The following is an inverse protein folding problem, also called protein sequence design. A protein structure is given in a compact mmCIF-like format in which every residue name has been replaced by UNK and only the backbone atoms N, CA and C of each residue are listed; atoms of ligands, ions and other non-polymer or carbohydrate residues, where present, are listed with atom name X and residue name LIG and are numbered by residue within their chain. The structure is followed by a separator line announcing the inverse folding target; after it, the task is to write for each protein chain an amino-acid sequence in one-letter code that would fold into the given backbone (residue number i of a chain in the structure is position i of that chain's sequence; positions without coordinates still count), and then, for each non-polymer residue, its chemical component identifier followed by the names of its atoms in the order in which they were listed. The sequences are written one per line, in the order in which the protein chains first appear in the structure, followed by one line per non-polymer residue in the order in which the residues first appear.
data_IF_630623276256
#
_entry.id   IF_630623276256
#
_cell.length_a   1.000
_cell.length_b   1.000
_cell.length_c   1.000
_cell.angle_alpha   90.00
_cell.angle_beta   90.00
_cell.angle_gamma   90.00
#
_symmetry.space_group_name_H-M   'P 1'
#
loop_
_entity.id
_entity.type
_entity.pdbx_description
1 polymer ?
#
# COMPACT_ATOMS: atom_id res chain seq x y z
N UNK A 1 28.09 -6.95 -13.33
CA UNK A 1 27.26 -6.37 -14.36
C UNK A 1 26.26 -5.82 -13.63
N UNK A 2 25.68 -5.05 -12.97
CA UNK A 2 24.85 -4.35 -12.48
C UNK A 2 24.05 -4.20 -13.32
N UNK A 3 22.79 -4.20 -13.41
CA UNK A 3 21.56 -4.55 -14.23
C UNK A 3 21.10 -3.10 -14.85
N UNK A 4 20.93 -2.80 -16.03
CA UNK A 4 21.13 -1.53 -16.53
C UNK A 4 19.35 -1.18 -16.45
N UNK A 5 18.07 -2.26 -15.39
CA UNK A 5 17.08 -2.02 -15.41
C UNK A 5 17.10 -1.53 -14.02
N UNK A 6 17.91 -1.56 -12.67
CA UNK A 6 17.58 -0.77 -11.62
C UNK A 6 18.17 0.37 -11.48
N UNK A 7 19.50 0.32 -12.45
CA UNK A 7 19.97 2.17 -13.01
C UNK A 7 18.67 3.04 -13.25
N UNK A 8 18.18 2.26 -14.24
CA UNK A 8 17.17 3.45 -15.06
C UNK A 8 15.84 3.72 -13.63
N UNK A 9 15.52 2.54 -13.17
CA UNK A 9 14.63 2.40 -11.81
C UNK A 9 14.92 3.48 -10.78
N UNK A 10 16.31 3.61 -10.02
CA UNK A 10 16.55 4.57 -9.38
C UNK A 10 16.89 5.82 -10.06
N UNK A 11 17.02 5.89 -11.05
CA UNK A 11 16.69 7.38 -11.18
C UNK A 11 15.31 7.86 -11.55
N UNK A 12 14.41 7.11 -12.08
CA UNK A 12 13.43 7.59 -12.15
C UNK A 12 12.24 7.62 -10.64
N UNK A 13 13.24 6.94 -9.51
CA UNK A 13 12.70 7.23 -8.34
C UNK A 13 13.02 8.55 -8.15
N UNK A 14 14.19 8.84 -8.12
CA UNK A 14 14.92 10.13 -7.75
C UNK A 14 14.19 11.40 -8.41
N UNK A 15 14.00 11.50 -9.76
CA UNK A 15 13.20 12.01 -10.57
C UNK A 15 11.61 12.16 -10.27
N UNK A 16 11.13 11.42 -9.60
CA UNK A 16 9.38 11.32 -9.42
C UNK A 16 10.04 11.94 -7.65
N UNK A 17 10.80 11.75 -6.66
CA UNK A 17 11.10 12.19 -5.44
C UNK A 17 11.46 13.59 -6.04
N UNK A 18 11.91 14.21 -6.49
CA UNK A 18 12.73 15.78 -7.06
C UNK A 18 11.21 16.41 -7.74
N UNK A 19 10.88 15.80 -8.52
CA UNK A 19 9.98 16.77 -9.45
C UNK A 19 8.75 17.16 -8.21
N UNK A 20 8.16 16.16 -7.09
CA UNK A 20 7.19 16.80 -5.88
C UNK A 20 7.67 17.30 -5.09
N UNK A 21 8.77 17.38 -4.70
CA UNK A 21 9.80 18.24 -3.95
C UNK A 21 9.49 19.64 -4.68
N UNK A 22 9.64 20.03 -6.00
CA UNK A 22 9.57 21.15 -6.92
C UNK A 22 8.50 21.43 -6.99
N UNK A 23 7.43 20.97 -7.13
CA UNK A 23 5.91 21.40 -6.86
C UNK A 23 5.44 21.78 -5.58
N UNK A 24 5.79 21.29 -4.68
CA UNK A 24 5.69 21.46 -3.11
C UNK A 24 5.84 22.66 -2.88
N UNK A 25 7.20 22.80 -3.12
CA UNK A 25 7.97 24.03 -2.94
C UNK A 25 7.61 25.44 -3.85
N UNK A 26 6.59 25.03 -4.93
CA UNK A 26 6.68 26.10 -5.89
C UNK A 26 6.17 27.30 -5.17
N UNK A 27 6.64 28.48 -5.87
CA UNK A 27 6.41 29.57 -5.50
C UNK A 27 6.44 30.95 -6.29
N UNK A 28 5.43 30.20 -7.52
CA UNK A 28 5.35 31.08 -8.71
C UNK A 28 4.09 31.67 -8.68
N UNK A 29 3.85 32.39 -9.66
CA UNK A 29 1.99 32.80 -9.80
C UNK A 29 1.11 32.17 -10.48
N UNK A 30 1.43 30.83 -10.77
CA UNK A 30 0.49 29.63 -11.29
C UNK A 30 -0.40 29.22 -10.18
N UNK A 31 -1.93 29.48 -10.40
CA UNK A 31 -3.12 28.90 -9.44
C UNK A 31 -2.82 27.80 -9.50
N UNK A 32 -2.95 26.73 -10.23
CA UNK A 32 -2.81 25.43 -10.29
C UNK A 32 -1.47 24.76 -9.39
N UNK A 33 -0.52 25.61 -9.89
CA UNK A 33 0.56 24.78 -9.36
C UNK A 33 0.77 25.19 -8.04
N UNK A 34 0.15 26.61 -7.51
CA UNK A 34 -0.11 26.43 -6.04
C UNK A 34 -0.74 25.61 -5.64
N UNK A 35 -1.60 25.72 -5.94
CA UNK A 35 -2.87 24.76 -5.50
C UNK A 35 -2.63 23.43 -5.14
N UNK A 36 -1.87 22.66 -5.79
CA UNK A 36 -1.13 21.20 -6.19
C UNK A 36 0.13 21.70 -5.16
N UNK A 37 0.56 22.57 -5.22
CA UNK A 37 2.13 22.83 -4.37
C UNK A 37 1.37 22.24 -2.71
N UNK A 38 0.13 22.87 -2.48
CA UNK A 38 -0.76 23.14 -1.07
C UNK A 38 -1.41 21.56 -0.55
N UNK A 39 -2.00 20.97 -1.82
CA UNK A 39 -2.95 19.87 -1.65
C UNK A 39 -1.14 18.80 -1.60
N UNK A 40 -0.39 18.60 -1.88
CA UNK A 40 1.21 18.24 -1.50
C UNK A 40 1.46 18.38 -0.48
N UNK A 41 2.00 19.74 0.19
CA UNK A 41 2.18 20.32 1.31
C UNK A 41 0.93 19.05 2.57
N UNK A 42 -0.26 19.43 2.02
CA UNK A 42 -0.76 18.73 3.41
C UNK A 42 -0.95 17.52 3.05
N UNK A 43 -0.52 16.92 2.28
CA UNK A 43 -0.06 15.29 2.07
C UNK A 43 0.97 14.96 3.09
N UNK A 44 2.28 15.30 2.75
CA UNK A 44 3.21 15.39 3.91
C UNK A 44 2.92 16.11 5.70
N UNK A 45 2.38 17.41 5.46
CA UNK A 45 1.85 17.25 6.89
C UNK A 45 0.91 16.16 7.76
N UNK A 46 -0.13 15.36 6.73
CA UNK A 46 -1.08 14.19 6.93
C UNK A 46 -0.01 12.91 7.64
N UNK A 47 0.82 12.27 6.59
CA UNK A 47 1.58 11.16 6.34
C UNK A 47 2.97 11.23 6.47
N UNK A 48 3.17 12.47 7.12
CA UNK A 48 4.99 12.85 7.47
C UNK A 48 5.87 12.33 5.98
N UNK A 49 6.82 12.73 6.23
CA UNK A 49 8.13 12.66 4.92
C UNK A 49 8.05 11.23 4.22
N UNK A 50 8.55 10.27 5.43
CA UNK A 50 9.24 8.88 5.15
C UNK A 50 8.16 8.63 4.49
N UNK A 51 6.45 8.55 4.91
CA UNK A 51 5.73 7.53 4.03
C UNK A 51 5.49 8.64 2.73
N UNK A 52 5.17 9.40 2.49
CA UNK A 52 5.06 9.79 1.12
C UNK A 52 5.98 9.85 0.16
N UNK A 53 7.39 9.63 0.63
CA UNK A 53 8.48 8.97 -0.16
C UNK A 53 8.64 7.45 -0.92
N UNK A 54 8.16 6.50 0.19
CA UNK A 54 7.71 5.30 -0.33
C UNK A 54 6.37 5.50 -1.44
N UNK A 55 5.68 6.19 -1.03
CA UNK A 55 4.09 6.02 -2.23
C UNK A 55 4.83 6.46 -3.48
N UNK A 56 5.63 7.81 -3.20
CA UNK A 56 6.16 8.45 -4.47
C UNK A 56 6.98 7.72 -5.02
N UNK A 57 8.05 6.56 -4.56
CA UNK A 57 8.77 6.07 -5.15
C UNK A 57 8.42 4.38 -5.87
N UNK A 58 7.29 4.56 -4.90
CA UNK A 58 6.31 3.21 -5.03
C UNK A 58 5.97 3.78 -7.13
N UNK A 59 5.59 4.47 -7.03
CA UNK A 59 4.67 4.76 -8.81
C UNK A 59 6.23 4.70 -9.27
N UNK A 60 7.63 4.27 -9.89
CA UNK A 60 8.39 4.32 -10.54
C UNK A 60 7.98 3.19 -11.97
N UNK A 61 7.62 1.59 -11.35
CA UNK A 61 7.03 0.88 -12.18
C UNK A 61 6.08 1.15 -13.55
N UNK A 62 5.39 2.12 -13.07
CA UNK A 62 4.45 3.04 -13.50
C UNK A 62 4.76 3.71 -14.71
N UNK A 63 5.91 4.73 -13.68
CA UNK A 63 6.23 5.91 -14.75
C UNK A 63 6.73 4.99 -16.18
N UNK A 64 7.96 4.30 -15.66
CA UNK A 64 8.97 3.41 -16.36
C UNK A 64 8.35 2.75 -17.60
N UNK A 65 6.84 2.37 -17.57
CA UNK A 65 6.09 1.42 -18.20
C UNK A 65 5.56 2.67 -19.24
N UNK A 66 5.20 4.15 -18.63
CA UNK A 66 4.42 4.90 -19.30
C UNK A 66 5.65 5.40 -20.54
N UNK A 67 7.15 5.84 -19.92
CA UNK A 67 8.23 6.06 -20.65
C UNK A 67 8.46 4.95 -21.83
N UNK A 68 8.30 4.08 -21.49
CA UNK A 68 9.11 3.10 -22.41
C UNK A 68 7.69 2.94 -23.54
N UNK A 69 6.20 3.48 -23.39
CA UNK A 69 5.26 3.68 -24.07
C UNK A 69 4.97 4.68 -25.32
N UNK A 70 5.82 5.43 -24.95
CA UNK A 70 6.45 7.41 -25.64
C UNK A 70 6.64 6.74 -27.12
N UNK A 71 7.89 6.37 -26.91
CA UNK A 71 8.55 5.86 -27.91
C UNK A 71 9.92 7.03 -28.13
N UNK A 72 10.68 6.34 -29.19
CA UNK A 72 11.81 6.88 -29.29
C UNK A 72 11.90 8.82 -29.86
N UNK A 73 10.46 9.16 -30.19
CA UNK A 73 10.53 10.37 -30.99
C UNK A 73 9.51 11.28 -29.95
N UNK A 74 10.00 10.84 -28.85
CA UNK A 74 9.73 11.95 -27.67
C UNK A 74 10.84 13.24 -27.55
N UNK A 75 10.58 14.19 -27.71
CA UNK A 75 11.73 15.59 -27.81
C UNK A 75 12.48 16.01 -26.36
N UNK A 76 11.80 16.08 -25.55
CA UNK A 76 11.70 16.47 -24.11
C UNK A 76 11.89 15.03 -23.61
N UNK A 77 12.98 16.18 -22.62
CA UNK A 77 13.90 15.59 -21.39
C UNK A 77 12.83 14.40 -20.42
N UNK A 78 13.34 13.34 -19.91
CA UNK A 78 12.78 12.80 -18.95
C UNK A 78 12.36 13.14 -17.68
N UNK A 79 13.57 13.44 -16.76
CA UNK A 79 13.38 14.57 -15.92
C UNK A 79 12.83 15.83 -15.25
N UNK A 80 12.95 16.79 -16.79
CA UNK A 80 12.53 18.15 -16.55
C UNK A 80 11.18 17.82 -16.70
N UNK A 81 10.65 17.58 -17.94
CA UNK A 81 9.18 17.37 -18.65
C UNK A 81 8.24 16.46 -18.74
N UNK A 82 8.99 15.11 -18.64
CA UNK A 82 8.14 14.26 -18.85
C UNK A 82 7.66 13.68 -17.40
N UNK A 83 8.46 13.23 -16.49
CA UNK A 83 8.20 12.82 -15.30
C UNK A 83 7.22 14.07 -14.51
N UNK A 84 7.54 15.31 -14.14
CA UNK A 84 6.70 16.73 -13.92
C UNK A 84 5.06 16.29 -14.82
N UNK A 85 4.90 16.31 -15.64
CA UNK A 85 3.69 16.04 -16.66
C UNK A 85 3.08 14.90 -16.39
N UNK A 86 3.73 13.90 -16.10
CA UNK A 86 3.15 12.90 -16.01
C UNK A 86 2.44 12.68 -14.69
N UNK A 87 3.06 13.22 -13.39
CA UNK A 87 2.16 13.64 -11.90
C UNK A 87 1.21 14.13 -12.33
N UNK A 88 1.71 15.26 -12.89
CA UNK A 88 0.12 16.33 -13.16
C UNK A 88 -1.09 15.55 -13.46
N UNK A 89 -0.68 14.60 -14.51
CA UNK A 89 -1.81 13.97 -15.31
C UNK A 89 -2.45 13.02 -14.53
N UNK A 90 -1.70 12.14 -13.70
CA UNK A 90 -1.87 11.11 -13.09
C UNK A 90 -2.12 10.79 -11.95
N UNK A 91 -1.60 11.57 -10.80
CA UNK A 91 -1.97 11.60 -9.69
C UNK A 91 -2.90 12.59 -9.28
N UNK A 92 -3.48 12.07 -8.37
CA UNK A 92 -4.69 12.57 -7.42
C UNK A 92 -4.17 12.90 -6.08
N UNK A 93 -4.27 14.29 -5.63
CA UNK A 93 -3.94 14.54 -4.52
C UNK A 93 -4.55 15.40 -3.72
N UNK A 94 -5.86 14.76 -4.49
CA UNK A 94 -7.22 15.50 -2.99
C UNK A 94 -7.21 15.08 -1.86
N UNK A 95 -7.05 13.83 -1.78
CA UNK A 95 -6.87 13.27 -0.22
C UNK A 95 -5.53 13.24 -0.11
N UNK A 96 -5.62 14.00 1.33
CA UNK A 96 -4.07 14.05 1.55
C UNK A 96 -3.50 13.16 2.61
N UNK A 97 -4.31 11.92 2.72
CA UNK A 97 -3.87 10.59 3.88
C UNK A 97 -3.84 9.82 2.54
N UNK A 98 -4.06 9.87 0.96
CA UNK A 98 -4.06 8.99 0.29
C UNK A 98 -4.21 9.50 -1.26
N UNK A 99 -2.67 9.98 -1.49
CA UNK A 99 -2.37 10.06 -2.91
C UNK A 99 -2.77 8.89 -3.65
N UNK A 100 -3.03 9.21 -4.98
CA UNK A 100 -3.31 7.69 -5.65
C UNK A 100 -2.90 8.10 -7.31
N UNK A 101 -2.89 7.44 -7.89
CA UNK A 101 -3.29 6.94 -9.29
C UNK A 101 -3.76 7.48 -9.90
N UNK A 102 -4.66 8.48 -10.64
CA UNK A 102 -6.00 8.77 -11.00
C UNK A 102 -6.53 7.59 -11.58
N UNK A 103 -5.78 6.71 -12.22
CA UNK A 103 -6.37 5.44 -12.70
C UNK A 103 -6.63 4.47 -11.76
N UNK A 104 -6.03 4.31 -10.88
CA UNK A 104 -6.65 3.44 -9.46
C UNK A 104 -8.35 3.88 -9.41
N UNK A 105 -8.98 4.98 -9.91
CA UNK A 105 -10.35 5.56 -9.85
C UNK A 105 -11.31 4.64 -10.72
N UNK A 106 -10.40 4.25 -11.88
CA UNK A 106 -10.80 3.88 -12.80
C UNK A 106 -11.21 2.27 -13.00
N UNK A 107 -10.27 1.92 -11.98
CA UNK A 107 -10.39 0.13 -12.33
C UNK A 107 -9.95 -0.40 -10.94
N UNK A 108 -11.05 -0.31 -10.18
CA UNK A 108 -10.93 -1.00 -8.62
C UNK A 108 -11.46 -2.71 -9.40
N UNK A 109 -10.62 -3.29 -10.25
CA UNK A 109 -10.43 -4.45 -10.17
C UNK A 109 -10.32 -4.98 -8.89
N UNK A 110 -11.26 -5.21 -7.86
CA UNK A 110 -10.89 -6.50 -6.73
C UNK A 110 -10.37 -7.94 -7.39
N UNK A 111 -9.21 -8.07 -7.17
CA UNK A 111 -9.15 -9.33 -6.88
C UNK A 111 -9.47 -10.22 -5.70
N UNK A 112 -9.88 -11.39 -5.70
CA UNK A 112 -9.72 -11.91 -5.07
C UNK A 112 -8.34 -12.79 -4.84
N UNK A 113 -7.14 -12.42 -3.89
CA UNK A 113 -6.15 -13.23 -3.90
C UNK A 113 -6.55 -14.04 -2.34
N UNK A 114 -6.55 -15.65 -2.84
CA UNK A 114 -6.51 -16.16 -2.19
C UNK A 114 -5.07 -16.41 -1.20
N UNK A 115 -4.84 -15.90 0.04
CA UNK A 115 -3.47 -16.39 0.40
C UNK A 115 -3.73 -17.32 1.35
N UNK A 116 -3.72 -18.54 0.87
CA UNK A 116 -3.32 -19.69 2.17
C UNK A 116 -2.57 -19.22 3.21
N UNK A 117 -3.24 -19.20 4.47
CA UNK A 117 -2.33 -18.60 5.68
C UNK A 117 -2.37 -19.86 6.42
N UNK A 118 -1.00 -20.58 7.02
CA UNK A 118 -1.46 -21.47 7.73
C UNK A 118 -0.45 -20.95 9.32
N UNK A 119 -2.17 -21.04 9.94
CA UNK A 119 -2.04 -20.53 11.80
C UNK A 119 -1.59 -21.91 11.93
N UNK A 120 -0.73 -22.07 12.73
CA UNK A 120 -0.03 -22.96 13.41
C UNK A 120 -0.08 -22.90 14.81
N UNK A 121 -1.17 -22.85 15.94
CA UNK A 121 -1.73 -22.58 17.06
C UNK A 121 -0.99 -24.12 17.92
N UNK A 122 -0.12 -24.46 19.22
CA UNK A 122 0.52 -24.85 20.19
C UNK A 122 -0.61 -24.80 21.47
N UNK A 123 -1.63 -25.53 21.75
CA UNK A 123 -2.53 -25.28 22.47
C UNK A 123 -1.85 -26.29 23.45
N UNK A 124 -1.54 -25.78 24.77
CA UNK A 124 -0.82 -26.67 26.07
C UNK A 124 -2.45 -26.91 27.07
N UNK A 125 -2.63 -28.03 26.75
CA UNK A 125 -3.91 -28.05 27.77
C UNK A 125 -3.25 -29.00 28.85
N UNK A 126 -3.27 -29.18 30.05
CA UNK A 126 -3.29 -29.69 31.02
C UNK A 126 -4.36 -30.93 30.41
N UNK A 127 -3.98 -31.72 30.28
CA UNK A 127 -4.32 -33.47 30.57
C UNK A 127 -5.40 -33.68 29.78
N UNK A 128 -6.15 -33.53 28.18
CA UNK A 128 -6.36 -33.97 27.63
C UNK A 128 -6.18 -33.63 25.95
N UNK A 129 -6.29 -34.39 25.28
CA UNK A 129 -6.49 -34.47 23.95
C UNK A 129 -7.77 -33.91 23.14
N UNK A 130 -8.54 -34.24 23.70
CA UNK A 130 -10.01 -33.68 23.55
C UNK A 130 -10.48 -31.81 23.40
N UNK A 131 -9.74 -31.41 24.86
CA UNK A 131 -9.90 -29.78 25.19
C UNK A 131 -8.68 -29.29 23.88
N UNK A 132 -8.10 -29.93 23.31
CA UNK A 132 -7.19 -29.04 22.41
C UNK A 132 -7.82 -29.15 20.73
N UNK A 133 -8.85 -30.06 20.88
CA UNK A 133 -9.54 -29.80 19.23
C UNK A 133 -10.79 -29.30 19.80
N UNK A 134 -11.31 -29.02 20.76
CA UNK A 134 -12.74 -27.99 21.21
C UNK A 134 -11.37 -26.62 20.68
N UNK A 135 -10.88 -26.46 21.73
CA UNK A 135 -10.29 -25.33 21.56
C UNK A 135 -10.09 -24.14 20.09
N UNK A 136 -9.33 -25.66 19.51
CA UNK A 136 -8.87 -25.61 18.08
C UNK A 136 -10.55 -24.97 16.99
N UNK A 137 -11.60 -26.23 17.46
CA UNK A 137 -12.52 -25.50 16.97
C UNK A 137 -13.07 -24.31 16.98
N UNK A 138 -13.05 -23.72 18.32
CA UNK A 138 -13.66 -22.20 18.63
C UNK A 138 -13.09 -21.51 17.75
N UNK A 139 -11.87 -21.50 17.67
CA UNK A 139 -10.41 -20.63 17.09
C UNK A 139 -10.99 -20.66 16.08
N UNK A 140 -11.20 -21.43 15.02
CA UNK A 140 -11.33 -21.59 13.32
C UNK A 140 -13.14 -20.83 13.17
N UNK A 141 -14.32 -20.94 14.14
CA UNK A 141 -15.87 -20.83 14.18
C UNK A 141 -15.41 -18.93 14.26
N UNK A 142 -14.87 -19.03 15.48
CA UNK A 142 -14.22 -17.26 15.48
C UNK A 142 -13.66 -16.48 14.50
N UNK A 143 -12.69 -17.13 13.01
CA UNK A 143 -12.34 -16.42 12.32
C UNK A 143 -12.86 -16.33 11.13
N UNK A 144 -13.76 -17.25 11.12
CA UNK A 144 -15.31 -17.56 9.96
C UNK A 144 -16.25 -16.65 9.97
N UNK A 145 -16.64 -16.35 11.52
CA UNK A 145 -17.74 -15.56 12.26
C UNK A 145 -17.37 -13.51 11.23
N UNK A 146 -16.49 -13.10 11.32
CA UNK A 146 -16.11 -11.66 10.41
C UNK A 146 -16.57 -11.44 9.64
N UNK A 147 -16.89 -12.51 8.67
CA UNK A 147 -17.50 -11.72 7.11
C UNK A 147 -19.12 -11.79 6.70
N UNK A 148 -19.62 -12.33 8.29
CA UNK A 148 -21.28 -11.72 7.95
C UNK A 148 -21.38 -9.76 8.52
N UNK A 149 -22.53 -9.17 7.70
CA UNK A 149 -22.77 -8.45 7.88
C UNK A 149 -24.26 -8.39 8.67
N UNK A 150 -23.81 -8.03 9.86
CA UNK A 150 -24.98 -8.02 11.21
C UNK A 150 -26.46 -7.32 10.46
N UNK A 151 -27.82 -8.43 10.95
CA UNK A 151 -28.57 -7.86 10.47
C UNK A 151 -28.81 -7.25 11.85
N UNK A 152 -29.80 -6.14 11.77
CA UNK A 152 -30.02 -4.71 13.07
C UNK A 152 -30.47 -5.53 14.18
N UNK A 153 -29.31 -5.10 15.59
CA UNK A 153 -30.17 -4.60 17.24
C UNK A 153 -30.38 -5.90 17.52
N UNK A 154 -29.02 -5.81 18.73
CA UNK A 154 -29.49 -6.71 20.05
C UNK A 154 -30.00 -7.62 20.59
N UNK A 155 -28.49 -8.38 21.05
CA UNK A 155 -28.56 -9.24 22.01
C UNK A 155 -27.08 -8.59 22.74
N UNK A 156 -26.91 -8.49 23.89
CA UNK A 156 -25.89 -8.43 24.48
C UNK A 156 -24.90 -9.94 24.61
N UNK A 157 -24.24 -10.49 24.01
CA UNK A 157 -23.82 -11.70 24.64
C UNK A 157 -22.17 -11.38 24.74
N UNK A 158 -21.47 -11.55 26.04
CA UNK A 158 -20.25 -10.79 26.13
C UNK A 158 -19.41 -11.38 24.91
N UNK A 159 -18.70 -10.22 24.61
CA UNK A 159 -17.62 -11.18 23.45
C UNK A 159 -16.11 -11.03 24.52
N UNK A 160 -15.56 -12.37 24.73
CA UNK A 160 -14.63 -12.01 25.40
C UNK A 160 -13.02 -11.20 24.72
N UNK A 161 -13.07 -10.20 25.12
CA UNK A 161 -12.05 -9.30 24.32
C UNK A 161 -10.66 -10.20 24.40
N UNK A 162 -10.19 -10.94 23.31
CA UNK A 162 -8.59 -11.15 23.66
C UNK A 162 -8.09 -9.94 23.06
N UNK A 163 -7.03 -9.68 23.44
CA UNK A 163 -6.36 -8.57 23.53
C UNK A 163 -4.43 -9.04 22.93
N UNK A 164 -4.35 -8.69 21.87
CA UNK A 164 -3.22 -9.20 21.64
C UNK A 164 -1.86 -8.60 22.13
N UNK A 165 -1.79 -8.32 23.14
CA UNK A 165 -1.05 -7.39 23.74
C UNK A 165 0.49 -8.19 23.97
N UNK A 166 0.50 -8.94 23.95
CA UNK A 166 2.06 -9.91 23.78
C UNK A 166 2.25 -11.35 22.82
N UNK A 167 2.78 -10.50 21.73
CA UNK A 167 3.16 -11.65 20.80
C UNK A 167 4.44 -11.11 19.94
N UNK A 168 5.34 -10.38 20.92
CA UNK A 168 6.69 -9.61 20.04
C UNK A 168 7.57 -10.93 20.59
N UNK A 169 7.29 -11.95 20.40
CA UNK A 169 8.11 -13.22 20.81
C UNK A 169 8.12 -14.47 20.12
N UNK A 170 7.00 -14.90 19.04
CA UNK A 170 7.20 -16.39 18.42
C UNK A 170 6.07 -16.17 16.90
N UNK A 171 5.71 -14.95 16.36
CA UNK A 171 5.23 -14.91 15.02
C UNK A 171 6.24 -14.88 13.77
N UNK A 172 6.76 -16.68 13.95
CA UNK A 172 7.52 -17.03 12.69
C UNK A 172 6.69 -16.98 11.65
N UNK A 173 6.59 -16.04 10.82
CA UNK A 173 6.28 -16.37 9.55
C UNK A 173 7.07 -16.87 8.85
N UNK A 174 6.64 -18.12 8.51
CA UNK A 174 7.31 -18.96 7.67
C UNK A 174 6.55 -19.29 5.99
N UNK A 175 7.05 -18.45 5.23
CA UNK A 175 6.10 -18.43 3.66
C UNK A 175 6.60 -20.15 3.27
N UNK A 176 5.17 -20.34 2.91
CA UNK A 176 4.99 -22.06 1.96
C UNK A 176 5.66 -21.02 0.67
N UNK A 177 7.35 -21.98 0.79
CA UNK A 177 7.34 -22.32 -1.43
C UNK A 177 7.04 -23.53 -1.41
N UNK A 178 6.08 -23.98 -2.03
CA UNK A 178 6.40 -25.10 -3.02
C UNK A 178 7.46 -25.13 -3.81
N UNK A 179 8.36 -26.22 -3.41
CA UNK A 179 9.23 -27.10 -4.35
C UNK A 179 8.54 -27.78 -5.24
N UNK A 180 8.78 -27.21 -6.55
CA UNK A 180 8.67 -28.58 -7.86
C UNK A 180 10.08 -29.68 -7.87
#
# INVERSE_FOLDING_TARGET
MISATSDFALETAACLWEAVLAMRDYRGVDADCIARGAAIQNAFGTLGTAAVRLLVIGWTPVVDAAWARIGSDYQFCFDWDFVPAWIIDNVDWSDPSAPRLAQDSASRQSFLIQIPMQLSAIVRTGDGLTSAQHLAGLLLQSIECVDQPAPDEAVAAAIPSFSLVRASAAITLNPIFEED
#
